data_IF_933216136599
#
_entry.id   IF_933216136599
#
_cell.length_a   1.000
_cell.length_b   1.000
_cell.length_c   1.000
_cell.angle_alpha   90.00
_cell.angle_beta   90.00
_cell.angle_gamma   90.00
#
_symmetry.space_group_name_H-M   'P 1'
#
loop_
_entity.id
_entity.type
_entity.pdbx_description
1 polymer ?
#
# COMPACT_ATOMS: atom_id res chain seq x y z
N UNK A 1 26.18 -39.61 42.89
CA UNK A 1 24.91 -37.94 42.82
C UNK A 1 25.92 -37.62 41.77
N UNK A 2 25.27 -37.43 40.77
CA UNK A 2 26.11 -37.16 39.29
C UNK A 2 25.19 -35.73 39.15
N UNK A 3 25.81 -34.24 38.66
CA UNK A 3 25.31 -33.27 38.39
C UNK A 3 24.26 -33.59 36.94
N UNK A 4 23.38 -33.23 36.60
CA UNK A 4 22.49 -33.00 35.97
C UNK A 4 22.74 -32.08 34.68
N UNK A 5 22.24 -32.27 33.54
CA UNK A 5 23.07 -31.27 32.51
C UNK A 5 22.04 -30.02 32.33
N UNK A 6 22.67 -29.05 32.39
CA UNK A 6 22.10 -28.18 32.51
C UNK A 6 21.33 -27.38 30.61
N UNK A 7 19.96 -26.76 30.47
CA UNK A 7 18.96 -27.12 28.92
C UNK A 7 19.74 -25.67 28.87
N UNK A 8 20.40 -26.53 27.30
CA UNK A 8 20.92 -25.13 26.18
C UNK A 8 19.65 -24.09 25.67
N UNK A 9 20.01 -22.75 26.27
CA UNK A 9 19.56 -21.98 25.41
C UNK A 9 19.59 -21.76 23.99
N UNK A 10 18.55 -23.04 23.56
CA UNK A 10 18.27 -22.46 22.24
C UNK A 10 17.61 -20.87 21.43
N UNK A 11 18.66 -20.66 21.27
CA UNK A 11 18.82 -19.22 20.38
C UNK A 11 17.83 -19.02 19.24
N UNK A 12 16.59 -18.47 19.61
CA UNK A 12 15.49 -18.94 18.56
C UNK A 12 16.73 -18.01 17.51
N UNK A 13 17.06 -19.00 16.71
CA UNK A 13 17.16 -18.33 14.98
C UNK A 13 15.26 -17.48 14.62
N UNK A 14 15.62 -16.11 14.03
CA UNK A 14 14.50 -15.11 13.31
C UNK A 14 14.26 -16.29 12.08
N UNK A 15 13.61 -17.31 11.95
CA UNK A 15 12.81 -17.52 10.54
C UNK A 15 12.77 -16.39 10.24
N UNK A 16 12.82 -15.90 8.62
CA UNK A 16 12.31 -14.67 7.95
C UNK A 16 11.17 -15.20 7.33
N UNK A 17 10.13 -15.95 7.55
CA UNK A 17 8.83 -16.14 6.92
C UNK A 17 8.43 -15.19 6.67
N UNK A 18 8.01 -14.27 6.32
CA UNK A 18 7.28 -13.69 5.42
C UNK A 18 6.38 -12.84 6.49
N UNK A 19 5.74 -11.50 6.95
CA UNK A 19 4.99 -11.73 8.14
C UNK A 19 3.73 -11.82 7.98
N UNK A 20 2.96 -12.72 8.51
CA UNK A 20 2.04 -13.33 8.57
C UNK A 20 0.72 -12.42 9.27
N UNK A 21 1.12 -11.09 9.46
CA UNK A 21 0.00 -10.24 10.33
C UNK A 21 -0.62 -9.48 9.17
N UNK A 22 -2.07 -9.31 9.41
CA UNK A 22 -2.46 -8.22 8.05
C UNK A 22 -1.96 -7.23 8.10
N UNK A 23 -1.82 -6.42 7.18
CA UNK A 23 -1.79 -4.70 6.53
C UNK A 23 -2.30 -4.03 7.07
N UNK A 24 -2.22 -3.48 8.66
CA UNK A 24 -3.38 -2.68 8.96
C UNK A 24 -3.12 -1.55 9.61
N UNK A 25 -3.80 -0.71 9.97
CA UNK A 25 -3.27 0.79 10.64
C UNK A 25 -2.26 0.46 11.70
N UNK A 26 -2.67 -0.44 12.66
CA UNK A 26 -1.65 -1.01 13.85
C UNK A 26 -0.32 -1.81 13.84
N UNK A 27 -0.39 -2.63 12.73
CA UNK A 27 0.81 -3.30 12.50
C UNK A 27 1.61 -2.59 11.42
N UNK A 28 0.76 -1.96 10.74
CA UNK A 28 1.93 -0.51 9.78
C UNK A 28 2.64 0.10 10.50
N UNK A 29 1.90 0.68 11.77
CA UNK A 29 2.58 1.59 12.64
C UNK A 29 3.49 0.96 13.65
N UNK A 30 3.39 -0.11 13.68
CA UNK A 30 4.68 -1.21 14.93
C UNK A 30 5.82 -0.88 13.84
N UNK A 31 5.51 -1.31 12.29
CA UNK A 31 6.27 -1.58 11.19
C UNK A 31 7.18 -0.26 10.91
N UNK A 32 6.80 0.99 11.76
CA UNK A 32 7.87 2.72 11.43
C UNK A 32 6.99 2.97 9.89
N UNK A 33 5.68 2.78 10.14
CA UNK A 33 5.41 3.54 8.76
C UNK A 33 4.68 5.26 9.82
N UNK A 34 4.60 5.93 8.97
CA UNK A 34 4.03 7.58 9.59
C UNK A 34 2.68 7.74 8.62
N UNK A 35 2.14 8.57 9.05
CA UNK A 35 0.88 9.44 8.50
C UNK A 35 -0.24 8.86 8.81
N UNK A 36 -1.11 8.03 7.70
CA UNK A 36 -2.53 7.76 8.17
C UNK A 36 -3.22 8.73 8.46
N UNK A 37 -3.54 9.21 6.80
CA UNK A 37 -4.03 11.04 6.75
C UNK A 37 -4.73 10.63 5.27
N UNK A 38 -5.38 11.18 5.20
CA UNK A 38 -6.32 11.60 3.75
C UNK A 38 -6.15 11.69 3.09
N UNK A 39 -5.84 11.67 1.73
CA UNK A 39 -5.15 12.13 0.38
C UNK A 39 -4.96 13.75 0.69
N UNK A 40 -6.53 14.37 1.02
CA UNK A 40 -6.53 15.90 0.91
C UNK A 40 -5.68 16.36 1.87
N UNK A 41 -5.31 15.51 2.82
CA UNK A 41 -4.22 16.34 3.98
C UNK A 41 -2.86 16.30 3.48
N UNK A 42 -2.54 15.36 2.56
CA UNK A 42 -0.53 15.31 1.81
C UNK A 42 -0.16 16.35 2.20
N UNK A 43 -0.54 17.78 1.46
CA UNK A 43 -0.15 19.30 1.45
C UNK A 43 0.27 19.41 2.83
N UNK A 44 -0.40 19.17 4.03
CA UNK A 44 -0.11 19.63 5.40
C UNK A 44 0.77 18.42 6.34
N UNK A 45 1.59 17.45 5.47
CA UNK A 45 1.90 16.08 5.86
C UNK A 45 3.06 16.63 5.84
N UNK A 46 4.13 15.89 6.76
CA UNK A 46 5.47 15.89 7.00
C UNK A 46 5.88 14.48 6.09
N UNK A 47 5.40 14.48 4.86
CA UNK A 47 6.22 13.73 3.85
C UNK A 47 7.68 13.72 3.41
N UNK A 48 8.33 12.92 3.81
CA UNK A 48 9.72 12.80 3.41
C UNK A 48 9.85 12.66 2.16
N UNK A 49 10.94 13.64 1.68
CA UNK A 49 11.22 13.77 0.41
C UNK A 49 12.43 12.56 -0.46
N UNK A 50 12.64 11.65 0.36
CA UNK A 50 13.59 10.72 -0.01
C UNK A 50 12.65 9.55 -0.68
N UNK A 51 13.39 8.19 -0.51
CA UNK A 51 12.36 7.05 -1.07
C UNK A 51 11.79 6.54 -0.42
N UNK A 52 11.14 5.52 -0.30
CA UNK A 52 10.35 4.81 0.36
C UNK A 52 9.39 4.25 -0.35
N UNK A 53 7.78 3.67 0.77
CA UNK A 53 6.58 2.96 0.48
C UNK A 53 5.78 3.50 0.87
N UNK A 54 4.36 3.21 0.72
CA UNK A 54 3.47 3.79 1.04
C UNK A 54 1.98 2.71 0.57
N UNK A 55 1.39 2.93 1.91
CA UNK A 55 0.05 1.63 1.39
C UNK A 55 -0.84 2.31 1.73
N UNK A 56 -1.99 2.22 0.76
CA UNK A 56 -3.22 3.16 0.92
C UNK A 56 -4.50 2.17 1.80
N UNK A 57 -5.13 2.24 2.84
CA UNK A 57 -5.83 1.66 3.86
C UNK A 57 -7.24 2.16 3.34
N UNK A 58 -8.33 1.45 3.68
CA UNK A 58 -9.27 1.80 3.44
C UNK A 58 -9.94 1.48 5.33
N UNK A 59 -10.12 2.71 6.10
CA UNK A 59 -10.49 2.17 7.29
C UNK A 59 -12.11 1.73 7.79
N UNK A 60 -12.93 1.94 6.45
CA UNK A 60 -14.40 1.84 6.61
C UNK A 60 -14.23 -0.22 6.39
N UNK A 61 -14.93 -0.83 7.35
CA UNK A 61 -14.95 -2.57 6.82
C UNK A 61 -16.32 -2.85 6.63
N UNK A 62 -17.27 -2.54 5.79
CA UNK A 62 -18.26 -2.54 5.04
C UNK A 62 -18.23 -2.65 3.61
N UNK A 63 -18.66 -3.72 3.01
CA UNK A 63 -18.54 -3.66 1.33
C UNK A 63 -18.57 -2.26 0.90
N UNK A 64 -17.52 -1.90 -0.25
CA UNK A 64 -17.60 -1.00 -0.64
C UNK A 64 -18.74 -0.61 -2.07
N UNK A 65 -18.80 0.58 -2.00
CA UNK A 65 -19.68 1.15 -3.26
C UNK A 65 -19.11 1.69 -4.29
N UNK A 66 -18.70 0.90 -5.89
CA UNK A 66 -18.20 1.56 -6.76
C UNK A 66 -18.83 2.55 -7.30
N UNK A 67 -18.34 3.42 -7.94
CA UNK A 67 -18.34 4.23 -9.22
C UNK A 67 -18.39 4.29 -10.43
N UNK A 68 -19.32 4.45 -11.17
CA UNK A 68 -19.62 4.26 -12.80
C UNK A 68 -18.15 4.66 -13.27
N UNK A 69 -18.01 6.15 -12.82
CA UNK A 69 -17.33 6.89 -13.11
C UNK A 69 -15.80 6.92 -12.64
N UNK A 70 -14.34 7.23 -13.19
CA UNK A 70 -13.44 7.14 -11.71
C UNK A 70 -13.10 8.79 -12.00
N UNK A 71 -12.50 9.65 -10.63
CA UNK A 71 -12.82 11.22 -10.70
C UNK A 71 -11.16 10.95 -11.07
N UNK A 72 -10.35 10.45 -11.87
CA UNK A 72 -9.33 10.48 -11.73
C UNK A 72 -8.72 11.39 -12.77
N UNK A 73 -7.55 11.95 -13.21
CA UNK A 73 -6.80 12.37 -14.07
C UNK A 73 -7.22 11.48 -15.64
N UNK A 74 -7.01 11.70 -16.68
CA UNK A 74 -6.88 11.34 -17.72
C UNK A 74 -5.22 11.44 -18.25
N UNK A 75 -4.46 10.44 -18.51
CA UNK A 75 -3.32 10.33 -18.68
C UNK A 75 -3.29 9.73 -19.89
N UNK A 76 -2.59 11.05 -20.91
CA UNK A 76 -2.37 10.66 -22.79
C UNK A 76 -3.84 10.06 -23.45
N UNK A 77 -4.83 10.87 -22.61
CA UNK A 77 -6.20 10.40 -23.19
C UNK A 77 -6.98 9.04 -22.27
N UNK A 78 -6.21 8.73 -21.74
CA UNK A 78 -6.57 7.02 -20.96
C UNK A 78 -7.59 7.56 -20.27
N UNK A 79 -8.93 6.51 -20.14
CA UNK A 79 -10.10 6.72 -18.75
C UNK A 79 -9.41 5.64 -18.24
N UNK A 80 -9.13 6.29 -16.60
CA UNK A 80 -8.67 5.33 -15.53
C UNK A 80 -10.25 4.28 -14.89
N UNK A 81 -11.62 4.42 -15.54
CA UNK A 81 -12.63 4.17 -15.02
C UNK A 81 -12.46 2.52 -15.42
N UNK A 82 -12.84 1.43 -14.91
CA UNK A 82 -13.16 -0.06 -15.47
C UNK A 82 -14.37 -0.37 -14.79
N UNK A 83 -14.91 -1.43 -15.03
CA UNK A 83 -15.85 -1.90 -14.79
C UNK A 83 -16.37 -2.14 -13.68
N UNK A 84 -17.83 -2.25 -13.24
CA UNK A 84 -17.88 -2.71 -12.05
C UNK A 84 -17.72 -4.41 -11.52
N UNK A 85 -17.44 -4.95 -12.63
CA UNK A 85 -17.67 -6.36 -12.38
C UNK A 85 -15.76 -7.01 -12.31
N UNK A 86 -14.78 -5.97 -12.42
CA UNK A 86 -13.08 -5.78 -12.30
C UNK A 86 -13.41 -5.56 -11.29
N UNK A 87 -13.91 -4.07 -10.49
CA UNK A 87 -13.79 -3.68 -9.48
C UNK A 87 -14.05 -4.95 -8.28
N UNK A 88 -15.33 -5.76 -8.62
CA UNK A 88 -15.50 -6.85 -7.71
C UNK A 88 -14.39 -8.04 -7.79
N UNK A 89 -14.30 -8.25 -8.63
CA UNK A 89 -13.01 -9.52 -8.88
C UNK A 89 -11.78 -9.40 -8.22
N UNK A 90 -11.51 -8.25 -8.39
CA UNK A 90 -10.40 -7.48 -7.72
C UNK A 90 -10.32 -7.18 -5.94
N UNK A 91 -11.69 -7.16 -5.35
CA UNK A 91 -12.07 -6.64 -3.99
C UNK A 91 -11.56 -8.22 -3.35
N UNK A 92 -11.19 -7.38 -1.87
CA UNK A 92 -10.66 -8.74 -1.41
C UNK A 92 -11.19 -8.71 0.02
N UNK A 93 -13.01 -9.25 0.65
CA UNK A 93 -13.33 -8.94 1.68
C UNK A 93 -12.71 -8.86 2.86
N UNK A 94 -12.85 -7.98 3.89
CA UNK A 94 -11.66 -7.64 5.29
C UNK A 94 -10.78 -7.11 5.19
N UNK A 95 -10.01 -7.06 3.68
CA UNK A 95 -8.42 -6.81 4.29
C UNK A 95 -8.67 -5.11 3.63
N UNK A 96 -7.62 -4.60 4.80
CA UNK A 96 -7.66 -3.09 5.01
C UNK A 96 -6.49 -2.41 3.98
N UNK A 97 -5.41 -2.93 3.60
CA UNK A 97 -4.78 -2.66 2.86
C UNK A 97 -5.56 -2.72 0.96
N UNK A 98 -5.49 -1.78 0.57
CA UNK A 98 -6.34 -1.70 -0.56
C UNK A 98 -5.13 -1.06 -1.93
N UNK A 99 -4.14 -1.08 -1.34
CA UNK A 99 -3.12 -0.74 -2.63
C UNK A 99 -1.74 -0.39 -1.58
N UNK A 100 -0.57 -0.81 -2.66
CA UNK A 100 1.11 -1.25 -2.24
C UNK A 100 1.72 -0.67 -2.62
N UNK A 101 2.67 0.89 -2.42
CA UNK A 101 3.46 1.55 -3.89
C UNK A 101 4.88 1.56 -3.15
N UNK A 102 5.45 2.14 -4.49
CA UNK A 102 6.93 2.79 -4.13
C UNK A 102 7.26 3.93 -4.67
N UNK A 103 8.27 5.03 -4.34
CA UNK A 103 8.26 6.08 -4.62
C UNK A 103 9.96 5.97 -4.45
N UNK A 104 10.80 6.27 -5.81
CA UNK A 104 12.23 5.78 -5.74
C UNK A 104 12.99 6.97 -6.71
N UNK A 105 14.07 7.14 -7.15
CA UNK A 105 15.14 8.21 -7.57
C UNK A 105 14.40 9.48 -7.56
N UNK A 106 14.65 10.40 -8.53
CA UNK A 106 13.87 11.28 -8.97
C UNK A 106 12.74 11.95 -8.00
N UNK A 107 11.64 10.49 -8.07
CA UNK A 107 10.08 10.74 -7.78
C UNK A 107 9.94 10.26 -6.01
N UNK A 108 10.71 10.92 -5.33
CA UNK A 108 10.31 10.40 -3.53
C UNK A 108 9.10 10.70 -3.19
N UNK A 109 9.28 9.93 -1.78
CA UNK A 109 7.63 10.26 -1.51
C UNK A 109 6.68 11.62 -1.57
N UNK A 110 7.37 12.95 -1.19
CA UNK A 110 6.51 14.04 -1.22
C UNK A 110 6.24 13.66 -2.64
N UNK A 111 6.70 13.78 -3.90
CA UNK A 111 6.54 13.70 -5.06
C UNK A 111 5.23 12.89 -5.65
N UNK A 112 5.66 11.92 -5.37
CA UNK A 112 5.04 10.78 -5.34
C UNK A 112 3.39 10.58 -4.94
N UNK A 113 3.56 10.48 -3.92
CA UNK A 113 2.18 10.80 -2.98
C UNK A 113 1.17 11.81 -3.63
N UNK A 114 1.89 13.34 -3.75
CA UNK A 114 1.35 14.76 -4.17
C UNK A 114 0.86 14.37 -5.96
N UNK A 115 1.79 13.26 -6.64
CA UNK A 115 1.00 12.82 -8.26
C UNK A 115 -0.07 12.46 -7.54
N UNK A 116 -0.10 10.92 -6.85
CA UNK A 116 -1.27 10.17 -6.56
C UNK A 116 -2.56 11.25 -6.19
N UNK A 117 -2.30 11.99 -5.34
CA UNK A 117 -3.57 12.96 -4.76
C UNK A 117 -3.85 13.78 -6.09
N UNK A 118 -3.26 14.80 -6.63
CA UNK A 118 -3.76 15.15 -7.62
C UNK A 118 -4.10 14.11 -8.67
N UNK A 119 -3.86 13.29 -8.93
CA UNK A 119 -4.45 12.29 -9.80
C UNK A 119 -6.09 12.34 -9.72
N UNK A 120 -6.32 11.99 -8.52
CA UNK A 120 -7.26 11.50 -7.96
C UNK A 120 -8.50 12.74 -8.02
N UNK A 121 -7.89 14.10 -7.82
CA UNK A 121 -8.66 15.11 -8.32
C UNK A 121 -8.89 15.55 -9.75
N UNK A 122 -8.85 14.73 -10.44
CA UNK A 122 -8.55 15.00 -11.75
C UNK A 122 -7.84 15.89 -12.75
N UNK A 123 -6.41 15.32 -12.05
CA UNK A 123 -5.47 16.58 -12.72
C UNK A 123 -4.59 15.36 -13.03
N UNK A 124 -3.87 15.91 -14.59
CA UNK A 124 -3.14 14.71 -15.29
C UNK A 124 -1.99 14.72 -14.75
N UNK A 125 -1.52 14.17 -13.98
CA UNK A 125 -0.58 13.98 -12.31
C UNK A 125 0.79 13.33 -13.28
N UNK A 126 0.22 12.16 -13.92
CA UNK A 126 1.66 11.16 -14.21
C UNK A 126 1.70 10.28 -13.40
N UNK A 127 0.58 9.70 -12.27
CA UNK A 127 0.45 8.02 -11.52
C UNK A 127 -0.66 7.79 -12.28
N UNK A 128 -0.13 6.73 -12.60
CA UNK A 128 -0.87 5.71 -13.02
C UNK A 128 -1.06 4.06 -12.27
N UNK A 129 -0.33 3.75 -11.35
CA UNK A 129 -0.82 2.84 -10.63
C UNK A 129 -1.87 2.97 -9.62
N UNK A 130 -2.48 1.98 -9.14
CA UNK A 130 -3.33 2.37 -7.93
C UNK A 130 -4.86 3.18 -8.56
N UNK A 131 -5.40 3.10 -9.98
CA UNK A 131 -6.60 3.37 -10.34
C UNK A 131 -7.68 3.00 -9.98
N UNK A 132 -7.47 1.33 -9.40
CA UNK A 132 -9.00 1.12 -8.59
C UNK A 132 -9.64 2.18 -7.43
N UNK A 133 -8.67 2.75 -6.67
CA UNK A 133 -9.41 3.34 -5.63
C UNK A 133 -9.98 4.46 -5.57
N UNK A 134 -9.29 5.14 -7.11
CA UNK A 134 -10.88 6.29 -7.48
C UNK A 134 -12.04 5.86 -7.73
N UNK A 135 -12.39 4.33 -7.59
CA UNK A 135 -13.92 4.00 -7.85
C UNK A 135 -14.27 3.64 -6.39
N UNK A 136 -13.64 3.66 -5.67
CA UNK A 136 -14.45 3.68 -4.11
C UNK A 136 -14.97 4.98 -4.08
N UNK A 137 -16.13 5.23 -3.77
CA UNK A 137 -17.10 5.96 -3.42
C UNK A 137 -17.23 6.75 -2.40
N UNK A 138 -16.11 6.26 -1.41
CA UNK A 138 -15.40 6.46 -0.16
C UNK A 138 -13.76 6.81 -0.16
N UNK A 139 -13.32 6.89 -1.37
CA UNK A 139 -11.69 7.38 -1.92
C UNK A 139 -11.55 8.68 -1.10
N UNK A 140 -12.01 9.32 -0.68
CA UNK A 140 -11.81 10.76 -0.05
C UNK A 140 -11.43 10.28 1.72
N UNK A 141 -11.93 9.18 1.94
CA UNK A 141 -11.87 8.38 3.35
C UNK A 141 -10.53 7.55 3.41
N UNK A 142 -9.85 7.28 2.45
CA UNK A 142 -8.64 6.61 2.13
C UNK A 142 -7.65 6.85 3.21
N UNK A 143 -6.81 6.23 3.51
CA UNK A 143 -5.90 6.72 4.74
C UNK A 143 -4.44 6.19 4.04
N UNK A 144 -3.60 7.25 4.05
CA UNK A 144 -2.18 7.46 3.30
C UNK A 144 -1.24 7.03 4.02
N UNK A 145 -0.39 5.90 4.05
CA UNK A 145 0.64 5.76 5.20
C UNK A 145 1.88 5.36 4.53
N UNK A 146 3.17 6.05 4.95
CA UNK A 146 4.32 5.95 4.14
C UNK A 146 5.84 5.27 5.09
N UNK A 147 6.74 5.13 4.58
CA UNK A 147 7.69 4.57 5.22
C UNK A 147 9.04 4.94 4.27
N UNK A 148 9.90 5.85 5.13
CA UNK A 148 11.11 5.63 4.60
C UNK A 148 12.17 4.56 4.05
N UNK A 149 12.56 4.03 3.33
CA UNK A 149 13.15 2.89 2.83
C UNK A 149 14.71 3.42 2.16
N UNK A 150 15.98 3.17 2.82
CA UNK A 150 17.25 3.43 2.19
C UNK A 150 17.80 1.90 1.60
N UNK A 151 17.66 1.09 2.54
CA UNK A 151 18.05 -0.59 2.60
C UNK A 151 16.84 -1.53 3.16
N UNK A 152 16.04 -2.90 2.37
CA UNK A 152 16.38 -2.90 0.90
C UNK A 152 15.69 -1.49 0.13
N UNK A 153 16.04 -1.75 -1.26
CA UNK A 153 15.37 -0.53 -2.36
C UNK A 153 13.85 -0.39 -2.31
N UNK A 154 13.57 0.68 -2.52
CA UNK A 154 12.04 0.67 -2.74
C UNK A 154 11.17 -0.24 -3.29
N UNK A 155 11.93 -1.07 -4.70
CA UNK A 155 11.03 -1.63 -5.30
C UNK A 155 10.99 -3.02 -4.26
N UNK A 156 11.93 -3.26 -4.11
CA UNK A 156 11.82 -4.89 -2.95
C UNK A 156 11.28 -4.54 -2.05
N UNK A 157 11.38 -3.38 -1.19
CA UNK A 157 10.43 -3.45 0.25
C UNK A 157 8.55 -3.09 -0.29
N UNK A 158 8.43 -2.65 -1.65
CA UNK A 158 7.00 -3.00 -2.05
C UNK A 158 6.50 -4.61 -2.35
N UNK A 159 7.76 -4.95 -3.08
CA UNK A 159 7.83 -6.30 -3.80
C UNK A 159 7.00 -7.53 -2.66
N UNK A 160 7.78 -7.07 -1.29
CA UNK A 160 7.96 -7.90 0.15
C UNK A 160 6.57 -8.17 0.65
N UNK A 161 6.27 -6.38 0.61
CA UNK A 161 4.34 -6.14 1.05
C UNK A 161 3.49 -6.84 0.38
N UNK A 162 3.71 -6.84 -0.69
CA UNK A 162 2.81 -7.38 -1.58
C UNK A 162 2.53 -8.86 -1.46
N UNK A 163 3.98 -9.61 -1.06
CA UNK A 163 3.73 -10.73 -1.33
C UNK A 163 3.41 -11.08 -0.03
N UNK A 164 3.73 -10.54 1.36
CA UNK A 164 2.84 -10.67 2.48
C UNK A 164 1.70 -10.54 2.25
N UNK A 165 0.84 -9.86 1.46
CA UNK A 165 -0.75 -9.62 1.26
C UNK A 165 -1.04 -10.69 0.21
N UNK A 166 -0.22 -11.12 -0.61
CA UNK A 166 -0.68 -12.51 -1.29
C UNK A 166 -0.72 -13.52 -0.63
N UNK A 167 0.16 -13.86 0.40
CA UNK A 167 0.61 -14.84 1.27
C UNK A 167 -1.20 -15.13 2.30
N UNK A 168 -1.18 -14.10 2.69
CA UNK A 168 -2.96 -13.97 3.64
C UNK A 168 -3.71 -14.13 2.32
N UNK A 169 -4.07 -13.36 1.60
CA UNK A 169 -5.43 -13.67 0.98
C UNK A 169 -5.00 -13.90 -0.75
N UNK A 170 -4.20 -14.81 -0.99
CA UNK A 170 -3.64 -15.79 -2.43
C UNK A 170 -3.98 -14.89 -3.42
N UNK A 171 -4.15 -13.31 -3.61
CA UNK A 171 -4.41 -12.44 -4.32
C UNK A 171 -4.12 -10.96 -4.15
N UNK A 172 -3.65 -10.10 -5.45
CA UNK A 172 -3.50 -8.71 -4.70
C UNK A 172 -4.29 -8.20 -3.72
N UNK A 173 -3.68 -6.75 -3.41
CA UNK A 173 -4.14 -5.97 -3.16
C UNK A 173 -5.08 -4.97 -3.97
N UNK A 174 -6.11 -4.69 -4.21
CA UNK A 174 -7.29 -4.28 -4.65
C UNK A 174 -7.07 -3.64 -6.15
N UNK A 175 -6.12 -2.38 -5.85
CA UNK A 175 -5.49 -1.59 -6.77
C UNK A 175 -4.20 -1.93 -7.10
N UNK A 176 -3.28 -3.00 -6.81
CA UNK A 176 -2.08 -3.42 -7.25
C UNK A 176 -2.38 -4.37 -8.93
N UNK A 177 -1.69 -4.03 -9.36
CA UNK A 177 -1.85 -5.00 -10.77
C UNK A 177 -0.56 -5.64 -11.22
N UNK A 178 0.50 -5.89 -10.34
CA UNK A 178 1.53 -6.63 -10.62
C UNK A 178 2.37 -6.91 -9.04
N UNK A 179 2.87 -7.47 -8.91
CA UNK A 179 3.65 -7.79 -7.67
C UNK A 179 4.66 -7.27 -7.24
N UNK A 180 4.43 -5.56 -7.67
CA UNK A 180 6.20 -4.51 -7.69
C UNK A 180 7.23 -5.16 -8.81
N UNK A 181 8.25 -3.96 -8.47
CA UNK A 181 9.45 -4.08 -9.41
C UNK A 181 10.92 -4.59 -8.35
N UNK A 182 10.92 -6.19 -8.12
CA UNK A 182 12.23 -6.12 -7.26
C UNK A 182 13.72 -5.58 -7.86
N UNK A 183 13.70 -5.04 -9.12
CA UNK A 183 14.32 -4.55 -9.59
C UNK A 183 14.81 -2.74 -9.58
#
# INVERSE_FOLDING_TARGET
MTPEPEPAENGLATDSAGSRAPLTRATLDERGFLGFVPFADLPHSAVPAGEGIYVVLRPAASPPVFLTRSPAGHRKGHDPSTTTATLNSAWVPGATAVYVGKAAGRQGLSKRLNAFRRQGQGRNAGHSGGEYIWQLADSDTLLVAWRSVADPPAGQAEAELIAEFIVLHGVLPFANRNRGSSI
#
